data_IF_479100365945
#
_entry.id   IF_479100365945
#
_cell.length_a   1.000
_cell.length_b   1.000
_cell.length_c   1.000
_cell.angle_alpha   90.00
_cell.angle_beta   90.00
_cell.angle_gamma   90.00
#
_symmetry.space_group_name_H-M   'P 1'
#
loop_
_entity.id
_entity.type
_entity.pdbx_description
1 polymer ?
#
# COMPACT_ATOMS: atom_id res chain seq x y z
N UNK A 1 -15.38 -6.14 -10.70
CA UNK A 1 -14.06 -6.44 -10.06
C UNK A 1 -12.96 -5.64 -9.46
N UNK A 2 -13.20 -5.77 -8.32
CA UNK A 2 -12.11 -4.15 -7.28
C UNK A 2 -11.07 -4.85 -7.10
N UNK A 3 -9.55 -4.42 -6.97
CA UNK A 3 -8.69 -4.77 -7.15
C UNK A 3 -8.00 -3.35 -5.63
N UNK A 4 -7.71 -4.48 -4.75
CA UNK A 4 -6.56 -3.07 -3.75
C UNK A 4 -5.06 -3.68 -3.67
N UNK A 5 -4.01 -2.54 -3.83
CA UNK A 5 -2.84 -2.90 -3.51
C UNK A 5 -2.42 -2.49 -2.12
N UNK A 6 -1.66 -3.37 -1.52
CA UNK A 6 -1.66 -3.22 -0.44
C UNK A 6 0.00 -3.27 0.13
N UNK A 7 1.06 -2.79 0.20
CA UNK A 7 2.71 -3.31 0.20
C UNK A 7 3.62 -2.46 1.70
N UNK A 8 2.85 -2.71 2.91
CA UNK A 8 2.71 -2.03 4.37
C UNK A 8 2.23 -3.52 4.82
N UNK A 9 1.63 -3.39 6.30
CA UNK A 9 1.26 -3.89 7.46
C UNK A 9 0.31 -4.39 6.84
N UNK A 10 -0.72 -3.84 5.64
CA UNK A 10 -1.66 -4.78 5.68
C UNK A 10 -1.52 -6.07 4.58
N UNK A 11 0.02 -6.41 4.26
CA UNK A 11 0.25 -7.07 3.13
C UNK A 11 0.10 -8.94 4.16
N UNK A 12 -0.12 -9.73 3.31
CA UNK A 12 -0.36 -11.30 3.95
C UNK A 12 0.60 -11.32 5.05
N UNK A 13 0.44 -11.75 6.12
CA UNK A 13 1.06 -12.39 6.62
C UNK A 13 1.51 -11.47 7.87
N UNK A 14 1.05 -10.78 8.25
CA UNK A 14 1.28 -9.19 8.80
C UNK A 14 0.55 -9.35 9.93
N UNK A 15 0.37 -10.18 11.59
CA UNK A 15 -0.44 -9.81 12.36
C UNK A 15 -1.02 -8.50 12.88
N UNK A 16 -1.72 -7.96 11.57
CA UNK A 16 -2.10 -6.69 12.42
C UNK A 16 -3.90 -7.04 12.33
N UNK A 17 -5.24 -6.76 12.97
CA UNK A 17 -6.25 -6.55 13.02
C UNK A 17 -7.16 -5.95 11.21
N UNK A 18 -6.27 -4.69 10.71
CA UNK A 18 -6.65 -4.63 9.56
C UNK A 18 -6.16 -5.61 8.50
N UNK A 19 -5.12 -6.40 8.48
CA UNK A 19 -4.50 -7.41 7.50
C UNK A 19 -5.76 -8.51 7.71
N UNK A 20 -6.29 -8.99 8.37
CA UNK A 20 -6.73 -10.02 9.12
C UNK A 20 -8.83 -9.10 8.27
N UNK A 21 -8.76 -8.20 8.91
CA UNK A 21 -9.72 -7.93 8.18
C UNK A 21 -9.92 -7.41 6.71
N UNK A 22 -8.63 -7.20 5.86
CA UNK A 22 -9.37 -7.47 4.41
C UNK A 22 -9.33 -8.64 4.31
N UNK A 23 -8.10 -9.91 4.78
CA UNK A 23 -8.20 -10.99 4.57
C UNK A 23 -9.27 -11.99 4.36
N UNK A 24 -10.54 -11.28 5.37
CA UNK A 24 -11.86 -11.84 5.47
C UNK A 24 -12.54 -11.21 4.20
N UNK A 25 -12.74 -10.09 4.06
CA UNK A 25 -13.65 -9.32 3.33
C UNK A 25 -12.91 -9.03 1.71
N UNK A 26 -12.22 -9.74 1.47
CA UNK A 26 -11.19 -10.16 0.19
C UNK A 26 -10.91 -11.10 -0.08
N UNK A 27 -10.27 -11.89 -1.13
CA UNK A 27 -9.41 -12.86 -1.82
C UNK A 27 -7.77 -12.09 -1.84
N UNK A 28 -6.87 -12.87 -1.25
CA UNK A 28 -5.64 -12.38 -2.07
C UNK A 28 -5.40 -13.45 -3.50
N UNK A 29 -4.67 -11.87 -4.17
CA UNK A 29 -5.06 -12.43 -5.81
C UNK A 29 -3.70 -12.87 -6.73
N UNK A 30 -2.50 -11.82 -5.64
CA UNK A 30 -1.13 -12.11 -6.63
C UNK A 30 -0.17 -11.41 -5.80
N UNK A 31 0.89 -11.58 -5.93
CA UNK A 31 1.93 -10.33 -5.96
C UNK A 31 2.07 -9.48 -7.39
N UNK A 32 2.61 -8.66 -6.70
CA UNK A 32 2.83 -6.84 -7.64
C UNK A 32 3.55 -6.03 -7.44
N UNK A 33 4.02 -5.19 -8.52
CA UNK A 33 4.43 -3.93 -7.94
C UNK A 33 3.88 -2.95 -8.84
N UNK A 34 4.44 -1.63 -8.74
CA UNK A 34 4.25 -0.19 -8.99
C UNK A 34 5.05 0.87 -9.05
N UNK A 35 5.06 1.52 -9.83
CA UNK A 35 6.11 2.84 -9.56
C UNK A 35 6.02 3.66 -8.52
N UNK A 36 6.97 3.57 -8.17
CA UNK A 36 7.06 4.43 -6.83
C UNK A 36 8.30 4.10 -5.92
N UNK A 37 8.41 5.03 -4.82
CA UNK A 37 9.19 4.71 -3.99
C UNK A 37 8.65 4.97 -2.61
N UNK A 38 8.92 3.86 -2.20
CA UNK A 38 8.89 3.39 -0.22
C UNK A 38 9.57 4.10 0.62
N UNK A 39 8.87 4.62 1.69
CA UNK A 39 9.84 5.26 2.67
C UNK A 39 9.05 4.54 3.87
N UNK A 40 10.44 4.32 5.23
CA UNK A 40 9.78 3.79 6.41
C UNK A 40 9.97 5.32 7.24
N UNK A 41 8.53 5.40 7.85
CA UNK A 41 7.90 6.17 8.73
C UNK A 41 8.25 5.23 10.03
N UNK A 42 8.71 4.35 10.45
CA UNK A 42 9.00 3.59 11.70
C UNK A 42 8.05 2.38 11.84
N UNK A 43 6.64 2.96 12.47
CA UNK A 43 5.45 1.80 12.45
C UNK A 43 4.93 1.06 11.10
N UNK A 44 5.01 1.79 9.75
CA UNK A 44 4.17 1.84 8.40
C UNK A 44 5.06 2.43 7.63
N UNK A 45 5.38 1.58 6.46
CA UNK A 45 5.94 2.05 5.29
C UNK A 45 4.59 3.22 4.74
N UNK A 46 5.66 4.35 4.16
CA UNK A 46 4.61 5.13 3.35
C UNK A 46 5.21 5.11 1.46
N UNK A 47 4.00 5.15 0.33
CA UNK A 47 4.18 5.07 -0.55
C UNK A 47 4.10 6.50 -1.11
N UNK A 48 5.11 6.93 -2.28
CA UNK A 48 4.63 7.98 -2.83
C UNK A 48 5.03 7.61 -4.88
N UNK A 49 4.05 8.02 -5.36
CA UNK A 49 4.30 7.45 -7.17
C UNK A 49 5.65 8.80 -7.18
N UNK A 50 6.31 7.63 -8.35
CA UNK A 50 7.46 8.36 -8.78
C UNK A 50 6.84 8.21 -10.91
N UNK A 51 7.77 9.43 -11.16
CA UNK A 51 7.39 8.77 -12.73
C UNK A 51 8.83 8.41 -13.38
N UNK A 52 9.72 8.34 -12.39
CA UNK A 52 11.06 7.37 -13.05
C UNK A 52 10.82 6.38 -13.03
N UNK A 53 11.53 5.12 -14.30
CA UNK A 53 11.25 4.19 -14.54
C UNK A 53 12.42 3.68 -13.74
N UNK A 54 12.23 2.20 -13.25
CA UNK A 54 13.32 1.38 -12.18
C UNK A 54 12.80 1.39 -11.10
N UNK A 55 12.28 2.50 -10.29
CA UNK A 55 11.59 2.50 -8.72
C UNK A 55 10.56 1.84 -8.72
N UNK A 56 10.89 0.46 -7.92
CA UNK A 56 9.24 -0.31 -7.79
C UNK A 56 9.13 -0.74 -6.50
N UNK A 57 7.70 -0.55 -6.01
CA UNK A 57 7.54 -1.07 -4.87
C UNK A 57 6.80 -1.97 -5.11
N UNK A 58 6.99 -3.12 -4.06
CA UNK A 58 6.55 -4.71 -4.37
C UNK A 58 5.56 -4.93 -3.11
N UNK A 59 4.22 -5.65 -3.21
CA UNK A 59 3.22 -5.33 -2.54
C UNK A 59 2.17 -6.48 -3.20
N UNK A 60 1.02 -6.97 -2.21
CA UNK A 60 0.38 -7.87 -2.75
C UNK A 60 -0.98 -7.21 -3.28
N UNK A 61 -1.79 -8.23 -4.00
CA UNK A 61 -2.94 -7.37 -4.59
C UNK A 61 -4.00 -8.23 -4.35
N UNK A 62 -5.13 -8.03 -3.57
CA UNK A 62 -6.37 -8.26 -3.01
C UNK A 62 -7.72 -7.93 -3.86
N UNK A 63 -8.74 -8.99 -4.06
CA UNK A 63 -10.03 -8.79 -5.04
C UNK A 63 -10.80 -8.72 -3.72
N UNK A 64 -11.48 -7.65 -3.59
CA UNK A 64 -12.51 -7.55 -2.93
C UNK A 64 -13.47 -7.72 -3.31
N UNK A 65 -14.63 -8.49 -2.16
CA UNK A 65 -15.76 -8.73 -2.73
C UNK A 65 -16.95 -7.42 -1.99
N UNK A 66 -16.69 -7.06 -1.25
CA UNK A 66 -17.47 -5.69 -1.30
C UNK A 66 -16.63 -4.05 -0.98
N UNK A 67 -16.34 -4.00 -2.36
CA UNK A 67 -15.60 -2.53 -2.60
C UNK A 67 -15.96 -1.44 -1.44
N UNK A 68 -17.16 -0.76 -1.62
CA UNK A 68 -17.61 0.15 -0.50
C UNK A 68 -17.47 -0.19 0.68
N UNK A 69 -18.04 -1.37 0.94
CA UNK A 69 -18.00 -1.06 2.61
C UNK A 69 -16.26 -1.37 3.23
N UNK A 70 -15.54 -2.26 1.94
CA UNK A 70 -14.06 -2.52 2.68
C UNK A 70 -13.30 -1.18 2.84
N UNK A 71 -13.53 -0.55 1.83
CA UNK A 71 -12.73 0.75 1.39
C UNK A 71 -13.04 1.80 2.33
N UNK A 72 -14.49 2.33 2.41
CA UNK A 72 -14.68 3.11 3.87
C UNK A 72 -14.21 2.74 4.94
N UNK A 73 -14.28 1.19 5.69
CA UNK A 73 -13.11 0.94 6.99
C UNK A 73 -11.91 1.60 6.87
N UNK A 74 -11.42 1.18 5.37
CA UNK A 74 -9.69 1.60 4.77
C UNK A 74 -9.44 3.17 5.32
N UNK A 75 -10.84 3.77 4.45
CA UNK A 75 -10.06 5.14 4.50
C UNK A 75 -10.64 6.19 5.93
N UNK A 76 -11.72 5.31 6.63
CA UNK A 76 -10.91 5.71 7.89
C UNK A 76 -10.32 5.37 8.49
N UNK A 77 -9.35 4.23 8.67
CA UNK A 77 -8.73 4.05 8.83
C UNK A 77 -7.15 5.01 9.01
N UNK A 78 -6.93 4.79 7.81
CA UNK A 78 -6.25 5.48 6.90
C UNK A 78 -5.83 7.15 7.13
N UNK A 79 -7.15 7.75 7.56
CA UNK A 79 -7.54 8.87 7.84
C UNK A 79 -7.84 9.29 6.57
N UNK A 80 -8.23 8.97 5.66
CA UNK A 80 -8.09 9.34 3.96
C UNK A 80 -8.90 10.66 4.08
N UNK A 81 -8.91 11.94 3.78
CA UNK A 81 -9.51 13.54 3.95
C UNK A 81 -9.39 13.75 5.12
N UNK A 82 -8.93 13.28 6.08
CA UNK A 82 -9.09 13.97 7.19
C UNK A 82 -7.58 14.99 7.39
N UNK A 83 -8.14 16.10 7.92
CA UNK A 83 -7.49 17.39 8.22
C UNK A 83 -6.20 17.46 9.48
N UNK A 84 -5.68 16.24 9.58
CA UNK A 84 -4.92 15.98 10.77
C UNK A 84 -4.57 16.81 11.39
N UNK A 85 -3.62 17.33 12.39
CA UNK A 85 -3.13 18.20 13.36
C UNK A 85 -1.31 18.61 12.71
N UNK A 86 -1.04 17.05 12.22
CA UNK A 86 0.06 16.53 11.73
C UNK A 86 0.45 17.04 10.48
N UNK A 87 -0.56 17.40 9.83
CA UNK A 87 -0.57 17.87 8.30
C UNK A 87 0.10 16.13 7.72
N UNK A 88 -0.03 15.08 8.37
CA UNK A 88 -0.27 13.90 7.31
C UNK A 88 -1.55 13.64 7.09
N UNK A 89 -1.63 13.63 5.24
CA UNK A 89 -2.76 13.18 4.63
C UNK A 89 -2.39 11.60 4.03
N UNK A 90 -3.86 11.13 3.87
CA UNK A 90 -3.48 9.77 2.67
C UNK A 90 -5.12 10.05 1.62
N UNK A 91 -4.49 10.18 0.52
CA UNK A 91 -4.93 10.23 -0.63
C UNK A 91 -5.41 8.62 -1.45
N UNK A 92 -6.58 7.87 -1.76
CA UNK A 92 -6.91 7.06 -2.27
C UNK A 92 -6.91 7.22 -3.29
N UNK A 93 -6.28 6.36 -4.74
CA UNK A 93 -6.35 6.41 -5.97
C UNK A 93 -6.22 5.16 -6.59
N UNK A 94 -6.58 4.83 -8.12
CA UNK A 94 -6.12 3.74 -8.97
C UNK A 94 -5.01 4.01 -9.64
N UNK A 95 -4.24 3.15 -9.83
CA UNK A 95 -2.74 3.26 -10.03
C UNK A 95 -2.88 1.76 -11.09
N UNK A 96 -1.60 1.49 -12.16
CA UNK A 96 -1.65 0.24 -12.78
C UNK A 96 -0.48 -0.58 -11.91
N UNK A 97 -0.83 -1.73 -11.66
CA UNK A 97 -0.17 -2.73 -11.05
C UNK A 97 0.38 -4.12 -12.09
N UNK A 98 1.66 -3.92 -12.25
CA UNK A 98 2.16 -5.17 -13.02
C UNK A 98 2.03 -6.74 -11.90
N UNK A 99 1.37 -7.52 -12.07
CA UNK A 99 1.61 -8.23 -10.72
C UNK A 99 2.67 -9.50 -11.71
N UNK A 100 3.03 -10.51 -11.13
CA UNK A 100 3.98 -11.26 -10.95
C UNK A 100 4.29 -12.12 -12.35
N UNK A 101 3.17 -12.23 -13.36
CA UNK A 101 2.75 -12.76 -14.02
C UNK A 101 2.96 -11.25 -15.53
N UNK A 102 3.46 -10.58 -14.98
CA UNK A 102 3.63 -8.98 -16.38
C UNK A 102 2.29 -8.86 -16.41
N UNK A 103 0.54 -9.26 -16.08
CA UNK A 103 0.00 -8.63 -16.50
C UNK A 103 -0.51 -7.33 -15.40
N UNK A 104 -1.30 -6.51 -16.67
CA UNK A 104 -0.83 -5.08 -15.73
C UNK A 104 -2.58 -4.99 -15.20
N UNK A 105 -3.16 -5.04 -14.27
CA UNK A 105 -4.26 -4.70 -13.79
C UNK A 105 -4.57 -3.42 -12.90
N UNK A 106 -5.91 -2.64 -12.69
CA UNK A 106 -5.95 -1.22 -12.10
C UNK A 106 -6.22 -2.11 -10.65
N UNK A 107 -5.54 -1.38 -9.61
CA UNK A 107 -6.00 -1.39 -8.24
C UNK A 107 -5.91 0.21 -7.72
N UNK A 108 -7.09 -0.04 -6.73
CA UNK A 108 -6.75 0.93 -5.71
C UNK A 108 -5.12 1.15 -4.52
N UNK A 109 -4.86 1.96 -4.52
CA UNK A 109 -3.54 2.07 -3.73
C UNK A 109 -3.31 3.58 -2.47
N UNK A 110 -3.44 3.26 -1.30
CA UNK A 110 -3.23 4.45 -0.94
C UNK A 110 -1.91 5.12 -0.26
N UNK A 111 -1.64 6.61 -0.89
CA UNK A 111 -0.47 7.14 -1.07
C UNK A 111 -0.53 8.44 0.16
N UNK A 112 0.33 8.46 0.39
CA UNK A 112 0.82 9.50 0.87
C UNK A 112 1.37 10.64 0.75
N UNK A 113 0.42 11.96 1.47
CA UNK A 113 0.12 13.32 0.68
C UNK A 113 1.33 14.04 1.39
N UNK A 114 1.76 13.71 2.62
CA UNK A 114 2.85 14.69 3.61
C UNK A 114 4.24 14.85 2.71
N UNK A 115 5.11 15.87 3.71
CA UNK A 115 6.36 15.71 3.31
C UNK A 115 6.98 14.46 3.33
N UNK A 116 8.43 13.90 2.68
CA UNK A 116 9.31 12.86 2.63
C UNK A 116 10.39 13.53 3.42
N UNK A 117 11.21 14.61 3.20
CA UNK A 117 11.98 15.23 3.55
C UNK A 117 12.83 14.70 4.55
N UNK A 118 12.40 14.15 5.63
CA UNK A 118 13.04 13.40 7.05
C UNK A 118 12.93 12.08 6.98
N UNK A 119 12.46 11.37 6.27
CA UNK A 119 11.89 10.01 5.58
C UNK A 119 13.42 8.77 5.03
N UNK A 120 13.31 7.86 5.80
CA UNK A 120 14.24 7.28 5.25
C UNK A 120 14.07 6.58 4.11
N UNK A 121 14.40 6.11 2.82
CA UNK A 121 13.76 5.26 1.80
C UNK A 121 14.25 4.20 1.77
N UNK A 122 13.41 3.18 1.59
CA UNK A 122 13.22 1.75 1.88
C UNK A 122 13.88 1.56 0.28
N UNK A 123 14.73 1.00 0.38
CA UNK A 123 16.10 0.54 -0.54
C UNK A 123 15.19 -0.74 -1.58
N UNK A 124 15.05 -1.30 -2.81
CA UNK A 124 14.46 -2.06 -3.29
C UNK A 124 13.09 -2.57 -3.10
N UNK A 125 12.53 -1.56 -2.43
CA UNK A 125 10.85 -0.99 -2.46
C UNK A 125 10.14 -2.21 -1.91
N UNK A 126 10.52 -2.70 -1.45
CA UNK A 126 9.53 -3.96 -0.30
C UNK A 126 10.00 -4.10 1.15
N UNK A 127 8.61 -3.35 1.74
CA UNK A 127 8.84 -3.38 2.87
C UNK A 127 8.69 -4.52 3.61
N UNK A 128 8.54 -5.37 3.63
CA UNK A 128 8.92 -7.31 4.45
C UNK A 128 9.89 -7.81 4.13
N UNK A 129 10.43 -7.20 3.03
CA UNK A 129 12.36 -7.51 2.98
C UNK A 129 12.94 -6.78 3.88
N UNK A 130 12.62 -5.57 4.10
CA UNK A 130 13.44 -4.27 4.75
C UNK A 130 13.35 -4.84 5.93
N UNK A 131 11.65 -5.01 6.60
CA UNK A 131 12.08 -5.30 8.29
C UNK A 131 12.20 -6.64 8.60
N UNK A 132 12.63 -7.82 7.96
CA UNK A 132 13.48 -8.89 8.00
C UNK A 132 14.83 -8.82 8.01
N UNK A 133 15.66 -8.12 7.40
CA UNK A 133 17.06 -7.21 7.54
C UNK A 133 16.84 -6.63 8.87
N UNK A 134 16.03 -5.91 8.82
CA UNK A 134 16.45 -4.36 10.37
C UNK A 134 16.47 -5.10 11.65
N UNK A 135 15.62 -6.65 11.57
CA UNK A 135 15.95 -7.38 12.89
C UNK A 135 17.10 -8.35 13.24
#
# INVERSE_FOLDING_TARGET
MSYLFVYGTLRKGFNHPMAELLSRSGEYFTSGKCNGLLFDMGPYPVLTLNTAEGQYVIGDVFLLHNEHEVLTILDEYEGVGENLETGITYERLKVSIESEEGVKLSAWIYLHLGSLDHMTPIEGGDYLQYITESR
#
